data_IF_032074967587
#
_entry.id   IF_032074967587
#
_cell.length_a   1.000
_cell.length_b   1.000
_cell.length_c   1.000
_cell.angle_alpha   90.00
_cell.angle_beta   90.00
_cell.angle_gamma   90.00
#
_symmetry.space_group_name_H-M   'P 1'
#
loop_
_entity.id
_entity.type
_entity.pdbx_description
1 polymer ?
#
# COMPACT_ATOMS: atom_id res chain seq x y z
N UNK A 1 11.18 26.00 -3.54
CA UNK A 1 10.27 24.89 -3.26
C UNK A 1 9.90 24.42 -2.33
N UNK A 2 8.60 24.34 -1.79
CA UNK A 2 8.81 23.80 -0.86
C UNK A 2 8.03 22.63 -0.60
N UNK A 3 8.37 21.75 0.45
CA UNK A 3 7.40 20.14 0.26
C UNK A 3 6.72 20.26 1.26
N UNK A 4 5.24 20.02 1.02
CA UNK A 4 4.41 19.48 1.87
C UNK A 4 4.33 18.32 1.92
N UNK A 5 3.72 17.70 3.43
CA UNK A 5 3.44 16.08 3.53
C UNK A 5 2.65 15.94 4.62
N UNK A 6 1.97 14.58 4.32
CA UNK A 6 0.74 14.39 5.01
C UNK A 6 1.57 13.05 6.05
N UNK A 7 0.84 13.32 7.28
CA UNK A 7 1.50 12.62 8.10
C UNK A 7 0.12 12.16 8.95
N UNK A 8 -0.19 10.31 9.26
CA UNK A 8 -1.23 10.02 9.48
C UNK A 8 -1.08 9.14 10.53
N UNK A 9 -1.26 8.36 12.06
CA UNK A 9 -0.88 7.18 12.96
C UNK A 9 -1.90 6.56 13.26
N UNK A 10 -1.87 5.24 13.91
CA UNK A 10 -3.00 4.13 14.34
C UNK A 10 -2.39 3.22 15.07
N UNK A 11 -2.94 2.54 15.81
CA UNK A 11 -2.28 1.76 16.58
C UNK A 11 -3.21 0.35 15.24
N UNK A 12 -1.93 -0.96 15.50
CA UNK A 12 -2.84 -1.93 14.80
C UNK A 12 -2.57 -3.30 16.07
N UNK A 13 -3.27 -4.15 16.54
CA UNK A 13 -2.97 -5.10 17.58
C UNK A 13 -3.08 -6.07 16.42
N UNK A 14 -1.51 -5.83 16.31
CA UNK A 14 -0.97 -7.08 15.71
C UNK A 14 0.46 -7.02 15.74
N UNK A 15 1.69 -8.33 15.56
CA UNK A 15 2.75 -8.29 15.50
C UNK A 15 3.49 -7.60 14.46
N UNK A 16 4.37 -6.60 14.93
CA UNK A 16 5.20 -5.71 13.80
C UNK A 16 5.64 -6.31 12.49
N UNK A 17 6.26 -7.42 12.86
CA UNK A 17 6.63 -8.51 11.63
C UNK A 17 5.17 -8.98 10.22
N UNK A 18 4.31 -9.21 10.89
CA UNK A 18 2.75 -9.33 10.44
C UNK A 18 2.34 -7.95 9.62
N UNK A 19 2.21 -6.82 10.28
CA UNK A 19 1.80 -6.03 9.54
C UNK A 19 3.06 -5.70 8.45
N UNK A 20 4.39 -5.62 8.74
CA UNK A 20 5.16 -5.24 7.50
C UNK A 20 4.64 -6.48 6.65
N UNK A 21 5.06 -7.24 6.66
CA UNK A 21 4.34 -8.88 5.29
C UNK A 21 3.32 -8.62 5.14
N UNK A 22 2.10 -8.14 5.45
CA UNK A 22 0.78 -7.56 5.22
C UNK A 22 1.35 -6.64 3.97
N UNK A 23 1.76 -5.38 4.32
CA UNK A 23 2.12 -4.10 3.81
C UNK A 23 2.92 -4.60 2.54
N UNK A 24 3.91 -5.02 2.46
CA UNK A 24 4.88 -5.71 1.56
C UNK A 24 4.20 -6.34 0.27
N UNK A 25 3.08 -7.25 0.73
CA UNK A 25 2.34 -8.20 -0.47
C UNK A 25 1.07 -7.10 -0.99
N UNK A 26 1.51 -6.57 -2.12
CA UNK A 26 0.62 -5.65 -3.11
C UNK A 26 0.23 -6.84 -3.93
N UNK A 27 -0.05 -7.73 -4.26
CA UNK A 27 -1.02 -8.74 -4.60
C UNK A 27 -2.19 -9.25 -4.11
N UNK A 28 -2.14 -9.61 -2.89
CA UNK A 28 -3.43 -10.04 -2.37
C UNK A 28 -3.28 -9.55 -1.26
N UNK A 29 -2.75 -8.47 -0.24
CA UNK A 29 -2.92 -8.31 1.28
C UNK A 29 -3.06 -6.42 0.52
N UNK A 30 -2.70 -5.46 -0.25
CA UNK A 30 -2.94 -4.35 -0.82
C UNK A 30 -4.04 -3.95 -1.58
N UNK A 31 -4.45 -4.53 -2.16
CA UNK A 31 -6.29 -4.92 -2.94
C UNK A 31 -7.27 -4.68 -1.85
N UNK A 32 -7.15 -5.41 -0.78
CA UNK A 32 -8.20 -5.90 0.33
C UNK A 32 -8.22 -3.96 1.32
N UNK A 33 -7.22 -3.65 1.36
CA UNK A 33 -7.64 -2.20 2.18
C UNK A 33 -7.42 -1.03 1.20
N UNK A 34 -7.74 -1.04 -0.20
CA UNK A 34 -7.70 0.17 -0.53
C UNK A 34 -9.76 0.80 -0.61
N UNK A 35 -9.59 2.20 -0.39
CA UNK A 35 -10.79 2.75 -0.33
C UNK A 35 -11.17 2.81 -1.99
N UNK A 36 -12.90 2.72 -1.90
CA UNK A 36 -13.44 3.45 -3.02
C UNK A 36 -12.58 4.68 -4.10
N UNK A 37 -11.85 5.10 -3.23
CA UNK A 37 -10.87 6.04 -3.96
C UNK A 37 -10.05 5.83 -5.16
N UNK A 38 -9.64 4.40 -4.89
CA UNK A 38 -8.56 3.93 -5.67
C UNK A 38 -9.55 2.77 -6.82
N UNK A 39 -9.22 2.40 -7.96
CA UNK A 39 -9.51 2.37 -9.10
C UNK A 39 -8.52 1.55 -9.95
N UNK A 40 -8.81 0.61 -11.12
CA UNK A 40 -7.86 -0.18 -12.15
C UNK A 40 -6.62 -0.66 -10.86
N UNK A 41 -6.20 -0.91 -9.85
CA UNK A 41 -5.13 -1.28 -9.00
C UNK A 41 -4.50 -2.19 -9.77
N UNK A 42 -3.02 -2.76 -10.20
CA UNK A 42 -2.36 -3.23 -10.85
C UNK A 42 -1.22 -3.59 -10.57
N UNK A 43 -0.50 -4.30 -10.56
CA UNK A 43 1.25 -5.01 -10.29
C UNK A 43 1.75 -4.93 -11.49
N UNK A 44 2.66 -4.18 -12.09
CA UNK A 44 3.20 -3.94 -13.18
C UNK A 44 4.72 -5.05 -13.14
N UNK A 45 5.08 -4.52 -12.00
CA UNK A 45 6.55 -5.60 -11.26
C UNK A 45 6.63 -5.79 -10.50
N UNK A 46 7.41 -7.11 -9.62
CA UNK A 46 7.63 -7.53 -8.42
C UNK A 46 6.24 -7.94 -7.77
N UNK A 47 5.76 -6.87 -6.30
CA UNK A 47 4.59 -7.58 -5.59
C UNK A 47 4.80 -7.57 -4.17
N UNK A 48 6.20 -7.94 -4.30
CA UNK A 48 6.37 -8.19 -2.70
C UNK A 48 7.29 -7.40 -2.34
N UNK A 49 7.47 -6.24 -1.63
CA UNK A 49 8.54 -5.47 -1.01
C UNK A 49 9.15 -4.47 -2.15
N UNK A 50 10.49 -4.62 -1.73
CA UNK A 50 11.23 -3.32 -2.34
C UNK A 50 11.83 -3.90 -3.77
N UNK A 51 11.50 -2.77 -4.69
CA UNK A 51 11.28 -2.47 -6.19
C UNK A 51 10.11 -3.20 -6.94
N UNK A 52 8.86 -3.17 -6.34
CA UNK A 52 7.49 -3.64 -6.57
C UNK A 52 7.12 -1.86 -7.01
N UNK A 53 6.06 -2.07 -8.49
CA UNK A 53 5.76 -0.98 -9.22
C UNK A 53 4.13 -1.60 -9.52
N UNK A 54 3.42 -0.76 -9.02
CA UNK A 54 2.15 -0.46 -9.41
C UNK A 54 1.78 0.79 -10.00
N UNK A 55 0.02 0.64 -10.89
CA UNK A 55 -0.41 1.55 -10.86
C UNK A 55 -2.23 1.33 -10.68
N UNK A 56 -2.31 2.56 -10.67
CA UNK A 56 -4.09 2.82 -9.72
C UNK A 56 -4.52 4.44 -10.91
N UNK A 57 -5.94 4.19 -10.63
CA UNK A 57 -6.46 5.35 -10.74
C UNK A 57 -6.98 5.99 -9.46
N UNK A 58 -6.62 7.47 -9.33
CA UNK A 58 -7.26 8.21 -7.97
C UNK A 58 -8.28 9.00 -8.62
N UNK A 59 -9.27 8.66 -7.94
CA UNK A 59 -10.83 9.75 -8.37
C UNK A 59 -10.73 10.83 -7.15
#
# INVERSE_FOLDING_TARGET
MAKVVARASGAVEAPPDRVLAFLRDYREARPRILTSNYTAYRVEEGGDGAGTVITYNFK
#
